data_IF_428318283182
#
_entry.id   IF_428318283182
#
_cell.length_a   1.000
_cell.length_b   1.000
_cell.length_c   1.000
_cell.angle_alpha   90.00
_cell.angle_beta   90.00
_cell.angle_gamma   90.00
#
_symmetry.space_group_name_H-M   'P 1'
#
loop_
_entity.id
_entity.type
_entity.pdbx_description
1 polymer ?
#
# COMPACT_ATOMS: atom_id res chain seq x y z
N UNK A 1 2.63 7.78 25.95
CA UNK A 1 1.59 8.31 25.85
C UNK A 1 1.24 8.52 24.00
N UNK A 2 -0.43 8.40 24.00
CA UNK A 2 -0.88 7.91 22.60
C UNK A 2 -0.61 9.15 22.39
N UNK A 3 -0.52 9.22 20.64
CA UNK A 3 -0.46 10.23 19.48
C UNK A 3 -1.14 9.73 18.12
N UNK A 4 -1.13 8.41 17.75
CA UNK A 4 -1.23 7.66 16.77
C UNK A 4 -2.44 7.26 16.82
N UNK A 5 -3.52 7.12 15.70
CA UNK A 5 -4.90 6.31 15.84
C UNK A 5 -4.27 5.94 13.96
N UNK A 6 -4.48 4.55 13.98
CA UNK A 6 -4.60 4.73 12.80
C UNK A 6 -5.26 3.24 12.20
N UNK A 7 -5.93 4.28 10.90
CA UNK A 7 -7.21 3.02 10.53
C UNK A 7 -7.15 2.75 9.44
N UNK A 8 -6.85 1.11 9.24
CA UNK A 8 -6.57 0.22 8.06
C UNK A 8 -8.00 -0.79 7.88
N UNK A 9 -8.43 -0.36 6.42
CA UNK A 9 -9.27 -1.16 5.59
C UNK A 9 -8.95 -2.33 5.54
N UNK A 10 -10.12 -3.43 5.83
CA UNK A 10 -9.88 -4.94 5.81
C UNK A 10 -9.91 -5.74 4.59
N UNK A 11 -9.43 -5.80 3.59
CA UNK A 11 -9.24 -6.54 2.54
C UNK A 11 -9.98 -5.49 1.28
N UNK A 12 -10.01 -4.17 1.17
CA UNK A 12 -10.58 -2.88 1.14
C UNK A 12 -11.09 -3.29 -0.51
N UNK A 13 -10.74 -3.65 -1.44
CA UNK A 13 -11.00 -3.75 -2.77
C UNK A 13 -12.16 -4.67 -2.63
N UNK A 14 -11.73 -5.68 -2.30
CA UNK A 14 -12.81 -6.76 -2.18
C UNK A 14 -14.24 -6.58 -1.10
N UNK A 15 -13.72 -5.80 -0.35
CA UNK A 15 -14.86 -5.40 0.49
C UNK A 15 -15.61 -4.82 -0.28
N UNK A 16 -15.12 -3.33 -1.27
CA UNK A 16 -16.03 -2.87 -1.71
C UNK A 16 -16.86 -3.37 -2.87
N UNK A 17 -15.98 -4.34 -3.55
CA UNK A 17 -16.61 -5.13 -4.70
C UNK A 17 -18.24 -6.33 -3.89
N UNK A 18 -17.75 -6.53 -2.27
CA UNK A 18 -19.28 -7.49 -1.50
C UNK A 18 -20.12 -6.41 -1.41
N UNK A 19 -19.74 -5.06 -1.33
CA UNK A 19 -20.35 -3.72 -1.05
C UNK A 19 -21.78 -3.96 -2.17
N UNK A 20 -20.48 -3.47 -3.39
CA UNK A 20 -21.75 -3.23 -4.43
C UNK A 20 -22.14 -3.87 -4.82
N UNK A 21 -21.89 -5.26 -4.88
CA UNK A 21 -22.74 -6.70 -5.62
C UNK A 21 -23.12 -7.60 -4.39
N UNK A 22 -23.79 -7.59 -4.14
CA UNK A 22 -24.50 -8.58 -2.47
C UNK A 22 -24.50 -9.86 -2.75
N UNK A 23 -24.69 -10.45 -4.04
CA UNK A 23 -24.48 -12.33 -4.17
C UNK A 23 -23.14 -12.57 -4.50
N UNK A 24 -22.22 -11.39 -3.92
CA UNK A 24 -20.50 -11.54 -3.95
C UNK A 24 -19.87 -11.81 -1.99
N UNK A 25 -21.30 -11.47 -1.07
CA UNK A 25 -20.99 -11.63 0.00
C UNK A 25 -20.68 -13.08 0.88
N UNK A 26 -20.02 -13.22 1.93
CA UNK A 26 -19.93 -14.28 2.29
C UNK A 26 -19.56 -15.24 1.12
N UNK A 27 -18.95 -15.00 0.19
CA UNK A 27 -18.22 -15.88 -0.92
C UNK A 27 -16.78 -15.57 -1.19
N UNK A 28 -15.33 -16.86 -1.31
CA UNK A 28 -14.23 -16.21 -1.33
C UNK A 28 -14.41 -15.12 -2.88
N UNK A 29 -13.54 -14.16 -2.75
CA UNK A 29 -13.52 -13.12 -3.87
C UNK A 29 -11.92 -12.66 -4.02
N UNK A 30 -11.59 -13.04 -5.05
CA UNK A 30 -10.09 -12.23 -5.47
C UNK A 30 -10.44 -11.69 -6.70
N UNK A 31 -9.85 -10.45 -6.23
CA UNK A 31 -10.09 -8.92 -7.35
C UNK A 31 -8.81 -8.90 -8.04
N UNK A 32 -8.60 -8.88 -9.69
CA UNK A 32 -7.94 -8.85 -10.34
C UNK A 32 -7.55 -7.65 -10.78
N UNK A 33 -6.50 -7.43 -11.80
CA UNK A 33 -5.80 -6.19 -12.12
C UNK A 33 -6.54 -6.01 -13.56
N UNK A 34 -6.79 -7.72 -14.28
CA UNK A 34 -7.32 -7.94 -15.75
C UNK A 34 -7.95 -9.08 -15.58
N UNK A 35 -9.22 -9.53 -15.97
CA UNK A 35 -9.38 -10.68 -15.88
C UNK A 35 -8.77 -11.50 -16.91
N UNK A 36 -7.43 -12.36 -16.80
CA UNK A 36 -6.70 -12.67 -17.24
C UNK A 36 -6.02 -14.01 -16.71
N UNK A 37 -5.77 -15.41 -17.30
CA UNK A 37 -5.17 -16.41 -16.18
C UNK A 37 -3.76 -16.03 -16.04
N UNK A 38 -3.16 -15.32 -16.46
CA UNK A 38 -1.71 -14.60 -15.67
C UNK A 38 -1.49 -13.84 -15.39
N UNK A 39 -2.48 -13.44 -14.58
CA UNK A 39 -2.66 -12.14 -13.64
C UNK A 39 -2.68 -12.80 -12.11
N UNK A 40 -2.44 -12.17 -10.90
CA UNK A 40 -2.62 -12.33 -9.82
C UNK A 40 -3.70 -11.26 -9.26
N UNK A 41 -4.01 -12.04 -7.63
CA UNK A 41 -4.86 -11.04 -6.75
C UNK A 41 -4.44 -10.00 -6.28
N UNK A 42 -4.91 -8.89 -6.80
CA UNK A 42 -4.46 -7.42 -5.54
C UNK A 42 -5.07 -7.17 -4.39
N UNK A 43 -6.28 -8.02 -4.20
CA UNK A 43 -6.96 -8.26 -2.88
C UNK A 43 -7.61 -9.84 -2.82
N UNK A 44 -7.59 -9.93 -2.15
CA UNK A 44 -8.64 -11.04 -1.59
C UNK A 44 -9.68 -11.19 -0.53
N UNK A 45 -11.27 -11.25 -0.37
CA UNK A 45 -11.93 -11.25 0.65
C UNK A 45 -11.35 -12.21 1.62
N UNK A 46 -12.11 -12.11 3.10
CA UNK A 46 -11.38 -12.82 4.39
C UNK A 46 -12.02 -14.47 4.23
N UNK A 47 -13.39 -15.17 3.21
CA UNK A 47 -13.21 -16.00 2.74
C UNK A 47 -12.42 -16.91 2.06
N UNK A 48 -12.06 -15.79 0.84
CA UNK A 48 -10.27 -16.39 0.22
C UNK A 48 -9.23 -16.16 1.09
N UNK A 49 -9.25 -15.71 1.75
CA UNK A 49 -7.94 -15.62 2.89
C UNK A 49 -8.24 -17.02 3.48
N UNK A 50 -9.03 -17.14 4.15
CA UNK A 50 -9.28 -18.60 5.00
C UNK A 50 -9.01 -19.72 3.86
N UNK A 51 -8.62 -20.35 2.63
CA UNK A 51 -7.50 -21.07 1.91
C UNK A 51 -6.53 -20.26 1.64
N UNK A 52 -5.95 -19.35 2.31
CA UNK A 52 -4.43 -18.90 1.97
C UNK A 52 -4.65 -17.99 0.98
N UNK A 53 -5.15 -17.51 0.14
CA UNK A 53 -5.16 -16.50 -0.98
C UNK A 53 -4.87 -15.90 -0.54
N UNK A 54 -4.29 -14.64 -1.11
CA UNK A 54 -3.54 -13.47 -1.10
C UNK A 54 -3.09 -12.65 -1.72
N UNK A 55 -2.87 -11.27 -1.62
CA UNK A 55 -2.06 -10.22 -2.66
C UNK A 55 -1.20 -10.73 -3.23
N UNK A 56 -0.71 -10.53 -4.63
CA UNK A 56 -0.13 -11.73 -5.14
C UNK A 56 -0.30 -13.43 -5.56
N UNK A 57 -1.17 -13.60 -4.80
CA UNK A 57 -1.21 -14.83 -5.47
C UNK A 57 -1.71 -15.20 -6.89
N UNK A 58 -1.49 -16.25 -7.51
CA UNK A 58 -1.90 -16.08 -9.08
C UNK A 58 -3.63 -17.11 -9.22
N UNK A 59 -3.77 -16.25 -10.54
CA UNK A 59 -4.82 -16.57 -11.21
C UNK A 59 -5.17 -18.57 -10.47
N UNK A 60 -3.95 -19.05 -11.05
CA UNK A 60 -4.03 -20.57 -11.40
C UNK A 60 -3.54 -20.93 -9.61
N UNK A 61 -3.17 -20.47 -8.68
CA UNK A 61 -2.89 -21.12 -7.89
C UNK A 61 -4.10 -20.75 -6.19
N UNK A 62 -4.97 -20.07 -6.81
CA UNK A 62 -6.28 -19.36 -6.28
C UNK A 62 -6.97 -20.76 -6.48
N UNK A 63 -7.20 -21.00 -7.62
CA UNK A 63 -7.98 -21.28 -8.33
C UNK A 63 -7.67 -23.24 -7.74
N UNK A 64 -7.11 -23.66 -7.45
CA UNK A 64 -5.95 -24.81 -7.00
C UNK A 64 -6.24 -24.90 -5.62
N UNK A 65 -6.51 -23.42 -4.70
CA UNK A 65 -6.46 -23.62 -3.23
C UNK A 65 -8.25 -23.27 -2.93
N UNK A 66 -8.49 -22.70 -4.01
CA UNK A 66 -10.31 -22.73 -3.76
C UNK A 66 -10.79 -22.54 -5.36
N UNK A 67 -11.58 -24.05 -5.58
CA UNK A 67 -12.19 -24.19 -7.19
C UNK A 67 -13.41 -23.08 -7.29
N UNK A 68 -13.63 -22.77 -5.89
CA UNK A 68 -15.36 -21.71 -6.20
C UNK A 68 -14.97 -20.44 -5.81
N UNK A 69 -13.75 -19.95 -5.77
CA UNK A 69 -13.18 -18.53 -5.73
C UNK A 69 -14.14 -17.69 -7.05
N UNK A 70 -14.47 -16.61 -6.72
CA UNK A 70 -14.94 -15.78 -7.52
C UNK A 70 -13.89 -14.38 -7.90
N UNK A 71 -13.97 -14.51 -9.29
CA UNK A 71 -12.85 -13.65 -9.50
C UNK A 71 -13.59 -12.21 -10.02
N UNK A 72 -13.15 -11.23 -9.97
CA UNK A 72 -14.02 -9.96 -10.26
C UNK A 72 -13.28 -9.03 -10.87
N UNK A 73 -12.84 -7.89 -11.84
CA UNK A 73 -11.91 -7.05 -12.16
C UNK A 73 -11.78 -6.34 -11.23
N UNK A 74 -11.01 -5.41 -11.20
CA UNK A 74 -10.37 -4.31 -10.31
C UNK A 74 -11.58 -2.73 -11.15
N UNK A 75 -12.39 -1.98 -10.27
CA UNK A 75 -13.09 -0.93 -10.45
C UNK A 75 -12.49 0.06 -9.98
N UNK A 76 -11.21 0.60 -10.47
CA UNK A 76 -10.48 1.65 -9.46
C UNK A 76 -11.25 3.03 -9.59
N UNK A 77 -12.03 3.70 -10.93
CA UNK A 77 -12.86 4.83 -9.97
C UNK A 77 -13.90 4.93 -9.27
N UNK A 78 -14.42 3.60 -8.73
CA UNK A 78 -15.47 3.51 -7.53
C UNK A 78 -14.73 2.81 -6.31
N UNK A 79 -13.30 2.43 -6.28
CA UNK A 79 -12.05 2.21 -4.92
C UNK A 79 -12.04 3.85 -4.73
N UNK A 80 -11.91 4.59 -5.38
CA UNK A 80 -11.99 5.81 -4.96
C UNK A 80 -12.71 6.84 -4.48
N UNK A 81 -13.77 6.24 -5.20
CA UNK A 81 -15.03 6.93 -4.53
C UNK A 81 -14.94 6.26 -3.19
N UNK A 82 -15.24 5.46 -2.67
CA UNK A 82 -15.45 4.67 -1.38
C UNK A 82 -14.46 5.13 -0.59
N UNK A 83 -13.32 5.21 -0.87
CA UNK A 83 -11.98 6.01 -0.47
C UNK A 83 -12.85 7.02 0.27
N UNK A 84 -13.09 8.07 -0.49
CA UNK A 84 -13.27 9.84 -0.49
C UNK A 84 -14.30 9.41 0.81
N UNK A 85 -15.67 8.56 0.55
CA UNK A 85 -16.58 7.95 1.67
C UNK A 85 -16.15 7.96 2.57
N UNK A 86 -15.19 6.87 2.94
CA UNK A 86 -14.16 6.61 3.91
C UNK A 86 -13.27 7.60 4.40
N UNK A 87 -12.72 8.47 4.05
CA UNK A 87 -11.82 9.55 4.65
C UNK A 87 -13.04 10.50 5.09
N UNK A 88 -14.12 11.02 4.96
CA UNK A 88 -15.23 11.84 4.97
C UNK A 88 -15.61 11.43 6.49
N UNK A 89 -16.43 9.95 6.00
CA UNK A 89 -16.45 9.37 7.59
C UNK A 89 -15.54 9.57 8.51
N UNK A 90 -14.30 9.11 8.56
CA UNK A 90 -13.23 9.19 9.60
C UNK A 90 -13.04 10.85 10.04
N UNK A 91 -13.25 11.56 9.02
CA UNK A 91 -12.94 13.39 9.15
C UNK A 91 -14.49 13.67 10.15
N UNK A 92 -15.31 13.13 10.27
CA UNK A 92 -16.54 13.47 11.10
C UNK A 92 -16.08 13.25 12.29
N UNK A 93 -15.13 12.50 12.74
CA UNK A 93 -14.93 11.44 14.12
C UNK A 93 -13.66 12.30 14.82
N UNK A 94 -12.89 12.18 14.05
CA UNK A 94 -11.53 12.60 14.26
C UNK A 94 -10.40 13.28 12.79
N UNK A 95 -9.99 14.43 13.44
CA UNK A 95 -8.82 14.87 11.97
C UNK A 95 -8.69 13.78 11.70
N UNK A 96 -8.23 13.42 10.21
CA UNK A 96 -7.21 13.31 9.19
C UNK A 96 -6.29 13.50 9.13
N UNK A 97 -5.00 13.14 10.39
CA UNK A 97 -4.09 14.09 9.86
C UNK A 97 -3.16 13.61 8.34
N UNK A 98 -3.23 12.52 8.02
CA UNK A 98 -2.83 12.04 6.55
C UNK A 98 -2.92 10.81 6.07
N UNK A 99 -3.57 10.33 4.55
CA UNK A 99 -3.86 9.02 4.09
C UNK A 99 -2.35 8.99 3.34
N UNK A 100 -2.57 7.62 3.81
CA UNK A 100 -1.17 7.36 3.39
C UNK A 100 -1.17 6.08 2.00
N UNK A 101 -2.35 5.64 2.05
CA UNK A 101 -2.68 4.80 1.10
C UNK A 101 -4.42 4.90 0.54
N UNK A 102 -4.59 3.92 -0.32
CA UNK A 102 -6.23 4.42 -0.73
C UNK A 102 -7.17 3.24 0.56
N UNK A 103 -6.53 2.89 1.53
CA UNK A 103 -6.90 1.82 2.35
C UNK A 103 -6.49 1.98 3.80
N UNK A 104 -5.81 3.10 4.10
CA UNK A 104 -5.10 3.46 5.34
C UNK A 104 -4.99 5.09 5.18
N UNK A 105 -5.17 5.20 6.91
CA UNK A 105 -5.01 6.79 7.29
C UNK A 105 -4.64 6.69 8.40
N UNK A 106 -4.49 7.85 8.42
CA UNK A 106 -3.79 8.15 10.34
C UNK A 106 -4.39 9.75 10.53
N UNK A 107 -4.98 9.64 12.14
CA UNK A 107 -5.91 10.52 12.82
C UNK A 107 -4.82 10.96 14.15
N UNK A 108 -4.74 12.09 14.50
CA UNK A 108 -3.71 12.74 15.97
C UNK A 108 -4.41 12.96 16.74
N UNK A 109 -3.99 12.21 17.64
CA UNK A 109 -4.48 12.35 19.22
C UNK A 109 -3.96 13.22 19.90
N UNK A 110 -4.62 14.32 20.02
CA UNK A 110 -4.22 15.66 20.81
C UNK A 110 -4.62 15.87 22.18
N UNK A 111 -3.91 16.56 23.32
CA UNK A 111 -4.68 17.00 24.57
C UNK A 111 -5.66 15.55 25.36
N UNK A 112 -6.64 15.92 25.82
CA UNK A 112 -7.35 14.66 26.35
C UNK A 112 -7.64 12.97 25.69
N UNK A 113 -7.87 13.49 24.47
CA UNK A 113 -8.08 12.15 23.56
C UNK A 113 -6.36 11.43 23.45
N UNK A 114 -5.19 11.98 23.78
CA UNK A 114 -4.46 10.69 24.41
C UNK A 114 -4.73 10.12 25.65
N UNK A 115 -5.51 9.59 25.87
CA UNK A 115 -5.93 9.12 27.40
C UNK A 115 -6.48 7.42 26.27
N UNK A 116 -6.33 6.54 27.21
CA UNK A 116 -6.88 5.12 26.64
C UNK A 116 -8.15 5.12 26.11
N UNK A 117 -9.02 5.58 26.99
CA UNK A 117 -10.13 4.88 27.32
C UNK A 117 -10.97 5.90 25.91
N UNK A 118 -10.87 7.58 25.98
CA UNK A 118 -11.26 8.24 24.87
C UNK A 118 -10.63 7.85 23.37
N UNK A 119 -9.30 7.41 23.12
CA UNK A 119 -8.82 6.86 22.14
C UNK A 119 -9.52 5.46 21.35
N UNK A 120 -10.08 4.69 22.51
CA UNK A 120 -10.72 3.48 22.68
C UNK A 120 -12.34 4.01 22.00
N UNK A 121 -12.56 5.02 22.39
CA UNK A 121 -14.63 5.56 22.34
C UNK A 121 -14.58 6.45 20.80
N UNK A 122 -13.13 6.86 20.62
CA UNK A 122 -13.03 7.30 19.21
C UNK A 122 -12.83 6.30 18.24
N UNK A 123 -12.07 5.51 18.18
CA UNK A 123 -11.95 4.14 17.63
C UNK A 123 -13.37 3.80 17.19
N UNK A 124 -14.04 3.31 18.19
CA UNK A 124 -15.17 2.65 18.41
C UNK A 124 -16.10 3.69 17.68
N UNK A 125 -16.23 4.79 17.48
CA UNK A 125 -17.28 5.95 17.10
C UNK A 125 -16.68 5.98 15.36
N UNK A 126 -15.19 5.94 15.02
CA UNK A 126 -15.07 5.70 13.65
C UNK A 126 -15.44 4.23 13.07
N UNK A 127 -15.31 3.59 13.92
CA UNK A 127 -16.03 1.82 13.03
C UNK A 127 -17.35 1.86 12.91
N UNK A 128 -18.14 2.42 13.93
CA UNK A 128 -19.78 2.96 13.80
C UNK A 128 -20.12 3.53 12.36
N UNK A 129 -19.54 4.84 12.51
CA UNK A 129 -19.93 5.72 11.37
C UNK A 129 -19.47 5.22 9.64
N UNK A 130 -17.99 4.65 9.71
CA UNK A 130 -18.04 3.83 8.72
C UNK A 130 -18.68 2.87 8.81
N UNK A 131 -19.78 1.75 9.25
CA UNK A 131 -20.47 1.12 9.29
C UNK A 131 -21.85 1.90 8.27
N UNK A 132 -22.20 3.04 9.13
CA UNK A 132 -23.25 3.30 8.89
C UNK A 132 -23.71 4.19 7.49
N UNK A 133 -22.22 4.82 7.47
CA UNK A 133 -22.77 5.62 6.12
C UNK A 133 -21.62 5.43 4.65
N UNK A 134 -20.70 4.62 4.81
CA UNK A 134 -20.07 3.90 3.49
C UNK A 134 -20.21 2.46 3.19
N UNK A 135 -20.57 1.34 4.74
CA UNK A 135 -21.56 0.11 4.05
C UNK A 135 -20.77 -0.90 4.89
N UNK A 136 -21.82 -2.24 5.01
CA UNK A 136 -21.77 -2.90 5.95
C UNK A 136 -20.77 -3.79 5.79
N UNK A 137 -19.98 -3.91 4.54
CA UNK A 137 -19.37 -4.59 4.11
C UNK A 137 -17.40 -4.09 4.23
N UNK A 138 -17.82 -2.72 4.58
CA UNK A 138 -16.33 -2.33 4.57
C UNK A 138 -16.22 -2.20 6.60
N UNK A 139 -14.92 -2.56 6.40
CA UNK A 139 -14.84 -2.92 8.09
C UNK A 139 -13.38 -2.58 8.22
N UNK A 140 -12.70 -1.98 9.31
CA UNK A 140 -11.40 -1.34 9.24
C UNK A 140 -10.75 -2.27 11.01
N UNK A 141 -9.36 -2.37 10.61
CA UNK A 141 -8.90 -2.84 11.64
C UNK A 141 -8.38 -1.19 12.34
N UNK A 142 -8.17 -0.96 13.87
CA UNK A 142 -7.71 0.24 13.88
C UNK A 142 -6.50 -0.06 15.19
N UNK A 143 -5.24 0.51 14.96
CA UNK A 143 -3.86 0.49 15.82
C UNK A 143 -4.16 1.58 16.65
N UNK A 144 -3.90 2.16 17.96
CA UNK A 144 -3.56 3.11 18.67
C UNK A 144 -2.37 3.24 19.34
N UNK A 145 -1.31 3.96 19.33
CA UNK A 145 0.33 3.59 19.81
C UNK A 145 0.63 5.17 20.07
N UNK A 146 1.56 5.08 20.59
CA UNK A 146 2.66 6.45 20.63
C UNK A 146 3.73 7.03 19.07
N UNK A 147 3.63 6.51 17.98
CA UNK A 147 3.56 6.56 16.52
C UNK A 147 2.91 6.11 16.06
N UNK A 148 2.85 6.52 14.66
CA UNK A 148 2.35 6.23 13.36
C UNK A 148 3.26 4.66 13.30
N UNK A 149 4.11 4.47 13.23
CA UNK A 149 4.57 2.75 13.04
C UNK A 149 4.35 1.74 13.84
N UNK A 150 3.80 2.24 15.49
CA UNK A 150 3.34 1.91 16.13
C UNK A 150 2.12 1.11 15.85
N UNK A 151 1.24 2.34 15.62
CA UNK A 151 0.00 1.98 15.68
C UNK A 151 -0.59 1.04 14.37
N UNK A 152 0.67 1.96 12.94
CA UNK A 152 0.10 1.21 11.92
C UNK A 152 0.30 -0.85 12.29
N UNK A 153 1.39 -1.08 12.95
CA UNK A 153 1.88 -2.78 13.71
C UNK A 153 0.85 -3.07 14.41
N UNK A 154 0.19 -2.31 15.07
CA UNK A 154 -0.83 -2.53 16.04
C UNK A 154 -2.31 -2.78 15.34
N UNK A 155 -2.86 -2.25 14.45
CA UNK A 155 -3.75 -2.10 13.12
C UNK A 155 -3.51 -3.27 12.96
N UNK A 156 -2.31 -4.04 12.64
CA UNK A 156 -1.86 -5.94 11.98
C UNK A 156 -2.20 -6.44 12.50
N UNK A 157 -1.94 -6.51 14.08
CA UNK A 157 -2.12 -7.43 15.40
C UNK A 157 -3.63 -8.28 15.50
N UNK A 158 -4.65 -7.83 15.12
CA UNK A 158 -5.51 -8.04 15.26
C UNK A 158 -6.71 -7.86 14.06
N UNK A 159 -6.56 -8.90 12.91
CA UNK A 159 -7.57 -8.44 11.55
C UNK A 159 -8.09 -9.68 11.62
N UNK A 160 -9.42 -9.75 11.13
CA UNK A 160 -10.11 -8.48 11.00
C UNK A 160 -10.61 -7.71 11.92
N UNK A 161 -11.02 -6.72 11.59
CA UNK A 161 -12.05 -6.07 12.44
C UNK A 161 -11.31 -5.65 14.13
N UNK A 162 -10.34 -5.84 13.76
CA UNK A 162 -9.42 -5.50 15.74
C UNK A 162 -9.62 -4.19 16.32
N UNK A 163 -8.87 -3.48 17.15
CA UNK A 163 -8.52 -2.75 17.64
C UNK A 163 -7.75 -2.69 18.98
N UNK A 164 -6.70 -2.37 18.52
CA UNK A 164 -5.44 -2.71 19.73
C UNK A 164 -4.81 -1.56 20.03
N UNK A 165 -4.39 -1.24 21.10
CA UNK A 165 -3.68 -0.14 22.14
C UNK A 165 -2.11 -0.60 22.01
N UNK A 166 -1.14 -0.10 21.80
CA UNK A 166 0.22 -0.02 22.33
C UNK A 166 0.26 0.74 23.20
N UNK A 167 0.50 0.70 24.55
CA UNK A 167 1.13 2.25 25.24
C UNK A 167 2.69 2.37 25.68
N UNK A 168 3.21 2.93 25.57
CA UNK A 168 4.51 3.09 26.06
C UNK A 168 5.32 2.54 27.18
N UNK A 169 4.60 2.02 28.09
CA UNK A 169 5.12 1.22 29.29
C UNK A 169 4.74 -0.43 28.70
N UNK A 170 4.03 -0.58 28.26
CA UNK A 170 4.28 -1.84 27.07
C UNK A 170 5.45 -2.29 26.48
N UNK A 171 6.27 -0.88 26.00
CA UNK A 171 7.20 -0.91 24.84
C UNK A 171 8.66 -1.67 25.58
N UNK A 172 9.87 -2.09 25.20
CA UNK A 172 9.52 -3.01 23.91
C UNK A 172 9.02 -4.33 23.63
N UNK A 173 8.45 -4.55 25.09
CA UNK A 173 8.25 -5.90 25.07
C UNK A 173 6.64 -6.62 24.40
N UNK A 174 6.06 -5.59 24.43
CA UNK A 174 4.81 -5.81 23.37
C UNK A 174 4.48 -6.19 22.19
N UNK A 175 6.13 -5.99 21.42
CA UNK A 175 6.41 -6.14 20.21
C UNK A 175 7.02 -7.76 20.12
N UNK A 176 8.10 -8.09 21.02
CA UNK A 176 8.59 -9.11 21.13
C UNK A 176 7.87 -10.63 20.28
N UNK A 177 6.95 -10.88 20.62
CA UNK A 177 6.19 -11.92 19.95
C UNK A 177 5.90 -11.60 18.47
N UNK A 178 6.22 -10.51 17.81
CA UNK A 178 6.17 -10.61 16.37
C UNK A 178 6.97 -10.50 15.43
N UNK A 179 6.82 -10.95 14.37
CA UNK A 179 7.74 -11.64 13.01
C UNK A 179 8.51 -9.86 12.46
N UNK A 180 9.86 -9.73 12.38
CA UNK A 180 10.91 -8.50 11.73
C UNK A 180 9.75 -8.08 10.70
N UNK A 181 9.02 -9.13 9.99
CA UNK A 181 8.01 -8.78 8.84
C UNK A 181 6.92 -7.64 8.99
N UNK A 182 6.38 -8.31 10.07
CA UNK A 182 5.43 -7.56 10.60
C UNK A 182 5.90 -6.18 10.75
N UNK A 183 7.13 -6.09 10.88
CA UNK A 183 7.47 -4.15 10.70
C UNK A 183 7.52 -3.73 9.07
N UNK A 184 6.55 -2.25 9.30
CA UNK A 184 6.49 -1.58 7.95
C UNK A 184 7.91 -1.69 7.37
N UNK A 185 8.59 -1.92 6.45
CA UNK A 185 9.59 -1.59 5.86
C UNK A 185 10.63 -2.16 5.66
N UNK A 186 10.56 -3.89 6.83
CA UNK A 186 11.19 -4.72 6.74
C UNK A 186 10.47 -5.77 5.41
N UNK A 187 10.86 -5.44 4.39
CA UNK A 187 10.72 -6.50 2.99
C UNK A 187 12.27 -7.77 3.11
N UNK A 188 11.78 -8.50 2.21
CA UNK A 188 13.02 -9.74 2.00
C UNK A 188 14.31 -8.96 2.08
N UNK A 189 14.53 -7.75 1.73
CA UNK A 189 16.00 -7.72 1.44
C UNK A 189 16.35 -6.78 2.64
N UNK A 190 15.58 -6.46 3.16
CA UNK A 190 15.64 -5.60 4.40
C UNK A 190 15.89 -6.63 5.75
N UNK A 191 15.14 -7.63 6.00
CA UNK A 191 15.51 -8.81 6.63
C UNK A 191 16.85 -9.85 6.36
N UNK A 192 17.10 -9.91 5.00
CA UNK A 192 18.85 -10.10 4.74
C UNK A 192 19.37 -9.77 5.63
N UNK A 193 19.20 -8.12 4.78
CA UNK A 193 20.42 -7.09 5.77
C UNK A 193 20.57 -7.50 7.70
N UNK A 194 19.43 -7.14 8.60
CA UNK A 194 19.25 -8.03 9.67
C UNK A 194 19.62 -9.08 9.82
N UNK A 195 19.51 -10.04 9.06
CA UNK A 195 19.58 -11.36 9.40
C UNK A 195 21.57 -11.06 9.61
N UNK A 196 22.13 -10.92 8.25
CA UNK A 196 23.74 -10.54 8.52
C UNK A 196 24.32 -9.52 9.46
N UNK A 197 23.12 -8.67 10.27
CA UNK A 197 23.77 -8.35 11.45
C UNK A 197 23.70 -9.07 12.42
N UNK A 198 23.05 -10.34 12.46
CA UNK A 198 22.75 -11.09 13.47
C UNK A 198 21.21 -10.58 14.15
N UNK A 199 20.56 -10.03 13.51
CA UNK A 199 19.14 -9.87 14.10
C UNK A 199 18.25 -10.78 13.49
N UNK A 200 17.70 -11.96 13.78
CA UNK A 200 16.50 -12.69 13.43
C UNK A 200 15.70 -12.62 14.03
N UNK A 201 15.49 -11.88 15.26
CA UNK A 201 13.57 -11.32 16.24
C UNK A 201 13.34 -10.42 16.32
N UNK A 202 12.25 -10.22 16.66
CA UNK A 202 11.62 -8.70 17.61
C UNK A 202 12.72 -8.46 18.71
N UNK A 203 12.74 -9.45 19.29
CA UNK A 203 13.40 -9.08 20.79
C UNK A 203 14.87 -8.62 20.55
N UNK A 204 15.41 -9.33 19.70
CA UNK A 204 17.01 -8.65 19.14
C UNK A 204 17.31 -7.38 18.56
N UNK A 205 16.05 -7.52 17.43
CA UNK A 205 15.58 -5.59 16.86
C UNK A 205 15.64 -5.16 17.92
N UNK A 206 14.76 -5.21 18.79
CA UNK A 206 14.20 -3.94 20.26
C UNK A 206 15.84 -3.88 20.93
N UNK A 207 16.41 -5.13 21.24
CA UNK A 207 17.96 -5.07 21.71
C UNK A 207 18.85 -4.31 21.03
N UNK A 208 18.73 -3.96 19.85
CA UNK A 208 20.08 -3.57 18.96
C UNK A 208 19.87 -2.36 19.11
N UNK A 209 21.77 -1.90 19.61
CA UNK A 209 22.27 -0.80 19.43
C UNK A 209 21.90 0.04 18.32
N UNK A 210 21.56 1.56 18.47
CA UNK A 210 21.28 2.59 17.68
C UNK A 210 22.12 2.56 16.64
N UNK A 211 23.57 2.36 16.66
CA UNK A 211 24.60 2.27 15.65
C UNK A 211 24.83 1.11 14.49
N UNK A 212 24.24 -0.20 15.25
CA UNK A 212 23.83 -1.00 14.59
C UNK A 212 22.49 -1.14 13.46
N UNK A 213 21.54 -0.36 14.38
CA UNK A 213 20.58 -0.32 13.18
C UNK A 213 20.67 0.87 12.42
N UNK A 214 21.44 1.84 12.76
CA UNK A 214 22.00 3.28 11.38
C UNK A 214 22.75 2.43 10.34
N UNK A 215 23.88 1.33 10.47
CA UNK A 215 24.41 1.17 9.61
C UNK A 215 23.36 -0.37 8.89
N UNK A 216 22.80 -0.92 9.37
CA UNK A 216 21.81 -1.99 8.49
C UNK A 216 20.69 -1.07 8.17
N UNK A 217 19.89 -0.13 7.79
CA UNK A 217 19.60 0.69 7.21
C UNK A 217 20.54 1.88 6.30
N UNK A 218 21.48 1.92 6.34
CA UNK A 218 22.55 2.70 5.67
C UNK A 218 22.14 4.42 6.23
N UNK A 219 21.89 4.60 7.21
CA UNK A 219 21.65 6.02 7.90
C UNK A 219 20.44 6.42 8.26
N UNK A 220 20.11 7.69 8.76
CA UNK A 220 18.93 8.02 9.64
C UNK A 220 17.67 7.21 9.79
N UNK A 221 17.57 6.83 9.06
CA UNK A 221 16.65 5.75 8.95
C UNK A 221 16.36 4.83 9.63
N UNK A 222 17.64 3.90 10.21
CA UNK A 222 17.67 3.11 11.18
C UNK A 222 17.64 3.76 12.91
N UNK A 223 18.25 4.91 12.88
CA UNK A 223 18.50 5.60 14.26
C UNK A 223 16.35 6.09 14.47
N UNK A 224 16.17 6.16 13.65
CA UNK A 224 14.88 6.54 14.16
C UNK A 224 13.70 5.32 13.78
N UNK A 225 14.07 4.20 13.34
CA UNK A 225 13.70 3.00 13.63
C UNK A 225 14.18 2.65 15.37
N UNK A 226 15.05 2.46 15.77
CA UNK A 226 15.41 2.32 17.07
C UNK A 226 14.58 2.84 17.76
N UNK A 227 14.58 4.62 17.71
CA UNK A 227 13.66 5.67 18.66
C UNK A 227 12.42 5.08 18.75
N UNK A 228 11.87 4.91 17.33
CA UNK A 228 9.91 4.71 16.91
C UNK A 228 10.15 3.39 17.78
N UNK A 229 10.82 2.35 17.38
CA UNK A 229 9.84 1.23 18.61
C UNK A 229 10.19 1.19 20.09
N UNK A 230 11.09 2.34 20.56
CA UNK A 230 10.75 2.67 21.70
C UNK A 230 9.80 3.92 21.81
N UNK A 231 8.68 4.38 21.30
CA UNK A 231 7.59 4.93 21.21
C UNK A 231 7.86 5.93 20.92
N UNK A 232 9.37 6.50 20.56
CA UNK A 232 9.46 8.46 20.23
C UNK A 232 8.95 8.45 19.03
N UNK A 233 8.32 9.64 19.05
CA UNK A 233 7.19 10.32 17.94
C UNK A 233 7.58 10.95 17.05
N UNK A 234 8.35 11.22 16.21
CA UNK A 234 8.67 11.79 15.13
C UNK A 234 7.47 12.58 14.00
N UNK A 235 6.97 14.12 14.25
CA UNK A 235 6.50 14.50 13.34
C UNK A 235 6.24 14.41 11.45
N UNK A 236 5.49 14.67 11.01
CA UNK A 236 5.31 14.16 9.79
C UNK A 236 6.36 14.81 9.01
N UNK A 237 7.24 14.25 8.20
CA UNK A 237 8.67 14.63 7.47
C UNK A 237 7.33 15.64 5.87
N UNK A 238 7.61 16.73 6.11
CA UNK A 238 7.19 17.22 4.79
C UNK A 238 8.45 16.53 3.16
N UNK A 239 7.75 15.72 2.60
CA UNK A 239 8.37 15.29 1.54
C UNK A 239 8.11 15.75 0.39
N UNK A 240 8.67 16.27 -0.24
CA UNK A 240 7.72 16.64 -1.86
C UNK A 240 8.37 15.45 -2.97
N UNK A 241 6.88 14.99 -2.79
CA UNK A 241 7.04 14.17 -4.14
C UNK A 241 7.80 14.50 -5.46
N UNK A 242 9.09 13.72 -6.07
CA UNK A 242 9.92 13.71 -6.75
C UNK A 242 9.65 13.39 -7.75
N UNK A 243 8.86 12.43 -7.66
CA UNK A 243 8.45 11.14 -9.25
C UNK A 243 6.92 11.22 -9.33
N UNK A 244 6.51 11.38 -10.62
CA UNK A 244 5.26 11.06 -11.16
C UNK A 244 4.87 10.09 -11.84
N UNK A 245 4.51 8.86 -11.80
CA UNK A 245 4.51 7.30 -12.55
C UNK A 245 2.79 7.34 -12.50
N UNK A 246 2.68 6.25 -13.45
CA UNK A 246 1.86 5.64 -14.57
C UNK A 246 2.24 4.27 -14.78
N UNK A 247 1.51 2.92 -14.13
CA UNK A 247 1.67 1.79 -14.52
C UNK A 247 0.15 1.32 -14.66
N UNK A 248 0.29 0.38 -15.80
CA UNK A 248 -0.80 -0.39 -16.59
C UNK A 248 -0.46 -2.11 -16.72
N UNK A 249 -1.46 -2.91 -16.11
CA UNK A 249 -1.14 -4.06 -16.47
C UNK A 249 -1.89 -4.94 -17.97
N UNK A 250 -1.34 -4.99 -18.73
CA UNK A 250 -1.40 -5.49 -20.03
C UNK A 250 -2.45 -6.45 -20.38
N UNK A 251 -4.09 -6.17 -20.55
CA UNK A 251 -4.96 -7.42 -21.07
C UNK A 251 -4.01 -8.23 -21.98
N UNK A 252 -4.31 -9.12 -22.21
CA UNK A 252 -4.24 -10.46 -23.17
C UNK A 252 -3.65 -9.79 -24.73
N UNK A 253 -4.79 -9.39 -25.23
CA UNK A 253 -4.88 -8.60 -26.38
C UNK A 253 -4.45 -7.45 -26.95
N UNK A 254 -3.61 -6.89 -25.72
CA UNK A 254 -2.20 -6.15 -25.82
C UNK A 254 -1.47 -5.87 -25.30
N UNK A 255 -0.71 -7.70 -25.03
CA UNK A 255 0.47 -7.79 -24.98
C UNK A 255 1.32 -8.06 -26.57
N UNK A 256 1.12 -6.79 -27.26
CA UNK A 256 1.96 -7.05 -28.62
C UNK A 256 3.13 -6.04 -28.24
N UNK A 257 3.64 -5.39 -29.18
CA UNK A 257 4.27 -4.53 -29.50
C UNK A 257 3.62 -2.94 -29.64
N UNK A 258 2.75 -2.98 -30.60
CA UNK A 258 1.58 -1.61 -30.84
C UNK A 258 0.96 -1.72 -29.99
N UNK A 259 0.07 -2.85 -28.71
CA UNK A 259 -0.33 -3.00 -27.46
C UNK A 259 0.15 -2.13 -26.48
N UNK A 260 1.21 -2.42 -26.18
CA UNK A 260 2.05 -1.86 -25.19
C UNK A 260 2.55 -0.16 -25.78
N UNK A 261 2.96 0.19 -26.65
CA UNK A 261 3.40 1.30 -27.07
C UNK A 261 1.81 2.49 -27.19
N UNK A 262 0.69 2.06 -27.31
CA UNK A 262 -0.71 2.42 -27.50
C UNK A 262 -1.14 2.88 -25.68
N UNK A 263 -0.79 1.66 -24.86
CA UNK A 263 -0.71 2.15 -23.58
C UNK A 263 0.04 2.99 -23.00
N UNK A 264 1.27 3.00 -22.83
CA UNK A 264 2.30 4.08 -22.45
C UNK A 264 2.22 5.21 -23.14
N UNK A 265 1.52 5.61 -24.03
CA UNK A 265 1.50 7.01 -24.70
C UNK A 265 -0.33 7.24 -23.69
N UNK A 266 -1.10 6.30 -23.75
CA UNK A 266 -2.50 6.88 -22.53
C UNK A 266 -1.50 7.22 -21.11
N UNK A 267 -0.54 6.25 -20.84
CA UNK A 267 0.32 6.40 -19.30
C UNK A 267 0.51 7.83 -19.40
N UNK A 268 1.43 8.08 -20.19
CA UNK A 268 2.27 9.24 -20.54
C UNK A 268 1.51 10.94 -20.62
N UNK A 269 -0.19 10.34 -21.58
CA UNK A 269 -0.99 11.39 -21.31
C UNK A 269 -1.47 12.05 -19.93
N UNK A 270 -1.79 10.40 -19.42
CA UNK A 270 -2.08 10.83 -18.09
C UNK A 270 -1.39 11.38 -17.23
N UNK A 271 0.25 11.40 -17.47
CA UNK A 271 1.05 11.67 -16.76
C UNK A 271 0.90 13.56 -16.48
N UNK A 272 1.08 13.30 -17.71
CA UNK A 272 1.74 14.68 -18.08
C UNK A 272 -0.04 16.26 -17.43
N UNK A 273 -0.97 14.92 -18.01
CA UNK A 273 -2.06 15.89 -17.53
C UNK A 273 -2.24 16.12 -15.85
N UNK A 274 -1.82 15.34 -14.86
CA UNK A 274 -1.07 15.28 -13.70
C UNK A 274 -0.47 16.15 -13.33
N UNK A 275 0.64 16.32 -13.90
CA UNK A 275 1.84 17.20 -13.94
C UNK A 275 1.59 18.52 -13.74
N UNK A 276 0.64 18.68 -14.86
CA UNK A 276 0.10 19.96 -15.17
C UNK A 276 -0.95 20.43 -14.18
N UNK A 277 -1.58 19.79 -13.51
CA UNK A 277 -2.59 20.05 -12.35
C UNK A 277 -2.09 19.81 -10.81
N UNK A 278 -0.61 19.66 -11.01
CA UNK A 278 0.06 19.78 -9.77
C UNK A 278 1.07 21.17 -9.76
N UNK A 279 0.62 21.35 -11.02
CA UNK A 279 1.97 22.48 -11.12
C UNK A 279 3.28 22.49 -11.37
N UNK A 280 3.50 21.36 -11.30
CA UNK A 280 4.74 20.77 -11.47
C UNK A 280 5.38 20.62 -12.87
N UNK A 281 6.69 20.85 -13.23
CA UNK A 281 7.58 20.62 -14.28
C UNK A 281 8.76 19.40 -14.31
N UNK A 282 8.53 18.36 -15.12
CA UNK A 282 9.40 17.36 -15.00
C UNK A 282 10.99 17.40 -16.02
N UNK A 283 11.45 17.03 -15.43
CA UNK A 283 13.05 17.19 -15.83
C UNK A 283 13.86 16.03 -16.46
N UNK A 284 13.26 14.69 -16.00
CA UNK A 284 13.34 13.60 -16.74
C UNK A 284 12.54 12.52 -16.95
N UNK A 285 12.16 11.48 -18.08
CA UNK A 285 11.30 10.28 -18.35
C UNK A 285 11.53 9.24 -18.21
N UNK A 286 10.95 8.17 -17.56
CA UNK A 286 11.70 6.84 -17.35
C UNK A 286 10.24 5.87 -18.09
N UNK A 287 10.92 4.83 -18.78
CA UNK A 287 9.66 4.08 -19.37
C UNK A 287 10.07 2.42 -18.60
N UNK A 288 9.01 1.60 -18.86
CA UNK A 288 10.01 0.04 -18.59
C UNK A 288 8.60 -0.89 -18.71
N UNK A 289 9.16 -1.96 -19.93
CA UNK A 289 7.87 -2.57 -19.87
C UNK A 289 8.26 -3.94 -19.22
N UNK A 290 8.16 -4.64 -18.16
CA UNK A 290 7.81 -6.11 -17.76
C UNK A 290 7.61 -7.10 -18.51
N UNK A 291 8.26 -8.42 -18.68
CA UNK A 291 7.95 -9.57 -19.06
C UNK A 291 7.45 -10.49 -18.09
N UNK A 292 6.58 -11.28 -18.24
CA UNK A 292 6.53 -12.25 -17.26
C UNK A 292 7.45 -13.80 -17.76
N UNK A 293 8.51 -13.74 -17.14
CA UNK A 293 9.63 -14.67 -17.37
C UNK A 293 8.91 -15.80 -17.22
N UNK A 294 8.13 -16.62 -16.84
CA UNK A 294 7.08 -17.59 -17.10
C UNK A 294 6.86 -18.06 -18.59
N UNK A 295 7.03 -17.01 -19.64
CA UNK A 295 6.70 -17.06 -21.28
C UNK A 295 7.59 -16.58 -22.24
N UNK A 296 8.63 -16.07 -21.47
CA UNK A 296 9.49 -15.50 -22.22
C UNK A 296 10.60 -15.21 -21.45
N UNK A 297 12.33 -15.98 -22.41
CA UNK A 297 13.56 -15.58 -22.23
C UNK A 297 13.94 -14.45 -21.60
N UNK A 298 13.74 -13.05 -22.18
CA UNK A 298 13.74 -11.76 -22.11
C UNK A 298 13.69 -10.94 -20.71
N UNK A 299 14.38 -10.42 -19.74
CA UNK A 299 14.03 -9.88 -19.08
C UNK A 299 13.01 -8.63 -19.73
N UNK A 300 12.14 -7.90 -19.25
CA UNK A 300 11.71 -6.47 -19.25
C UNK A 300 13.01 -5.67 -19.23
N UNK A 301 12.38 -4.79 -20.27
CA UNK A 301 14.05 -3.16 -20.37
C UNK A 301 12.95 -1.98 -19.44
N UNK A 302 13.91 -1.30 -19.75
CA UNK A 302 14.05 0.68 -18.97
C UNK A 302 14.48 0.90 -19.70
N UNK A 303 14.24 2.66 -19.95
CA UNK A 303 15.28 3.37 -20.88
C UNK A 303 14.26 4.70 -19.68
N UNK A 304 15.78 5.55 -20.13
CA UNK A 304 14.82 7.46 -19.61
C UNK A 304 15.86 8.14 -20.64
N UNK A 305 14.97 9.50 -20.33
CA UNK A 305 15.75 10.22 -20.94
C UNK A 305 15.67 11.86 -19.96
N UNK A 306 16.77 12.42 -20.16
CA UNK A 306 16.65 13.46 -19.55
C UNK A 306 16.65 15.18 -20.08
N UNK A 307 16.28 16.03 -19.71
CA UNK A 307 15.48 17.39 -20.62
C UNK A 307 15.43 18.46 -19.80
N UNK A 308 15.45 19.31 -20.27
CA UNK A 308 15.08 20.81 -19.55
C UNK A 308 13.59 20.84 -18.79
N UNK A 309 13.12 21.86 -17.94
CA UNK A 309 12.26 21.62 -17.61
C UNK A 309 10.88 21.73 -18.36
N UNK A 310 10.16 20.83 -18.20
CA UNK A 310 8.95 20.37 -19.47
C UNK A 310 7.41 20.02 -18.53
N UNK A 311 6.07 20.79 -19.41
CA UNK A 311 4.75 20.13 -19.20
C UNK A 311 4.25 19.72 -20.09
N UNK A 312 4.97 19.78 -21.51
CA UNK A 312 4.24 19.76 -22.88
C UNK A 312 3.52 18.15 -22.68
N UNK A 313 2.69 17.96 -23.49
CA UNK A 313 2.52 16.60 -23.68
C UNK A 313 2.99 16.07 -25.17
N UNK A 314 2.82 16.88 -26.19
CA UNK A 314 3.76 16.50 -27.09
C UNK A 314 4.99 15.81 -27.38
N UNK A 315 5.68 17.19 -26.20
CA UNK A 315 7.16 16.57 -26.06
C UNK A 315 7.22 15.10 -25.48
N UNK A 316 6.34 15.20 -24.44
CA UNK A 316 6.23 13.59 -23.42
C UNK A 316 6.18 12.56 -24.22
N UNK A 317 5.27 12.59 -25.70
CA UNK A 317 5.28 11.92 -26.32
C UNK A 317 6.68 11.36 -27.48
N UNK A 318 6.98 12.28 -27.88
CA UNK A 318 8.20 12.07 -28.75
C UNK A 318 9.15 11.79 -27.94
N UNK A 319 9.66 11.70 -26.77
CA UNK A 319 10.32 11.26 -26.08
C UNK A 319 10.06 9.91 -25.39
N UNK A 320 8.71 9.61 -25.55
CA UNK A 320 8.25 7.94 -25.61
C UNK A 320 8.73 7.41 -26.82
N UNK A 321 7.98 7.90 -27.93
CA UNK A 321 8.88 7.53 -29.16
C UNK A 321 10.10 7.26 -29.15
N UNK A 322 10.99 8.33 -29.16
CA UNK A 322 12.76 7.93 -28.96
C UNK A 322 13.25 6.88 -28.12
N UNK A 323 12.36 7.01 -26.66
CA UNK A 323 12.75 5.89 -25.42
C UNK A 323 12.59 4.16 -26.03
N UNK A 324 11.25 4.22 -26.84
CA UNK A 324 10.69 3.26 -27.93
C UNK A 324 11.42 2.60 -28.28
N UNK A 325 11.69 3.23 -29.69
CA UNK A 325 12.79 2.67 -30.98
C UNK A 325 13.93 2.58 -30.25
N UNK A 326 14.26 2.98 -28.92
CA UNK A 326 16.05 2.43 -28.40
C UNK A 326 16.12 1.17 -27.79
N UNK A 327 15.24 0.39 -28.25
CA UNK A 327 15.45 -1.02 -28.15
C UNK A 327 14.26 -1.40 -27.35
N UNK A 328 12.93 -0.98 -26.77
CA UNK A 328 11.84 -1.89 -25.81
C UNK A 328 10.95 -2.19 -26.97
N UNK A 329 11.44 -2.02 -28.14
CA UNK A 329 10.47 -2.70 -29.21
C UNK A 329 10.34 -3.93 -29.35
N UNK A 330 12.25 -4.95 -29.32
CA UNK A 330 11.93 -6.03 -29.38
C UNK A 330 11.52 -6.54 -28.27
N UNK A 331 11.20 -6.08 -27.16
CA UNK A 331 10.97 -7.14 -25.96
C UNK A 331 9.31 -7.48 -26.32
#
# INVERSE_FOLDING_TARGET
MLRSLFVDFNSYFASVEQQIKPHLRGKPVGVLPVMARGTCCIAASYEAKAYGIKTGTSVMDAKRLCPEIVFVEAQHAIYVEFHQRAVAAVERIAPVRQVLSIDEMECELTGSWRNRDKAMAIAHDIKREILSTVGSCLRCSIGIAPNTMLAKLASDMQKPDGLVVIEQAELPERLHPLKLQDVQGIGKRMLQRLQVAGIFSMAELCAAPRGVLHSVWGGVAGTEMHDMLRGQWYGPRNTTARSLGHSHVLPPELRNTEGALGVLMRLTQKAAMRLRKQGFYATAMSISVRCDHRYQATPGGGRDAQFGQMQDTGFFLDVLHKLWHSGLQEL
#
